data_IF_990192043654
#
_entry.id   IF_990192043654
#
_cell.length_a   1.000
_cell.length_b   1.000
_cell.length_c   1.000
_cell.angle_alpha   90.00
_cell.angle_beta   90.00
_cell.angle_gamma   90.00
#
_symmetry.space_group_name_H-M   'P 1'
#
loop_
_entity.id
_entity.type
_entity.pdbx_description
1 polymer ?
#
# COMPACT_ATOMS: atom_id res chain seq x y z
N UNK A 1 -26.89 -24.91 -16.26
CA UNK A 1 -27.10 -24.44 -15.10
C UNK A 1 -26.21 -23.26 -15.14
N UNK A 2 -25.86 -21.96 -15.66
CA UNK A 2 -24.95 -20.78 -15.35
C UNK A 2 -25.59 -19.72 -15.14
N UNK A 3 -26.20 -18.97 -14.37
CA UNK A 3 -26.35 -17.72 -14.06
C UNK A 3 -25.01 -17.24 -13.30
N UNK A 4 -25.05 -15.95 -12.71
CA UNK A 4 -24.70 -15.77 -11.38
C UNK A 4 -23.33 -15.14 -11.76
N UNK A 5 -22.32 -15.75 -12.34
CA UNK A 5 -20.74 -14.85 -12.42
C UNK A 5 -20.70 -13.34 -12.99
N UNK A 6 -21.60 -13.11 -14.09
CA UNK A 6 -21.73 -11.76 -14.05
C UNK A 6 -23.00 -11.37 -13.30
N UNK A 7 -23.94 -11.55 -12.53
CA UNK A 7 -24.66 -11.06 -11.73
C UNK A 7 -23.34 -10.52 -10.29
N UNK A 8 -22.26 -11.47 -9.80
CA UNK A 8 -21.72 -11.06 -9.47
C UNK A 8 -20.49 -9.83 -9.28
N UNK A 9 -20.11 -10.24 -10.78
CA UNK A 9 -19.43 -9.44 -11.38
C UNK A 9 -19.74 -7.55 -11.27
N UNK A 10 -21.27 -7.45 -11.87
CA UNK A 10 -21.57 -6.51 -11.66
C UNK A 10 -21.73 -5.85 -10.38
N UNK A 11 -22.43 -6.50 -9.52
CA UNK A 11 -22.51 -6.02 -7.99
C UNK A 11 -20.89 -6.04 -7.36
N UNK A 12 -19.94 -6.35 -7.79
CA UNK A 12 -18.43 -6.24 -7.19
C UNK A 12 -18.22 -4.60 -7.78
N UNK A 13 -18.41 -4.48 -9.11
CA UNK A 13 -18.01 -3.34 -9.78
C UNK A 13 -19.11 -2.26 -9.36
N UNK A 14 -20.36 -2.26 -9.19
CA UNK A 14 -20.68 -1.04 -8.66
C UNK A 14 -20.78 -1.04 -7.33
N UNK A 15 -20.51 -1.76 -6.72
CA UNK A 15 -20.05 -1.47 -4.96
C UNK A 15 -18.54 -0.90 -4.65
N UNK A 16 -17.54 -1.82 -5.41
CA UNK A 16 -16.26 -0.86 -5.80
C UNK A 16 -16.20 0.78 -5.98
N UNK A 17 -17.35 0.73 -6.98
CA UNK A 17 -16.81 2.16 -7.36
C UNK A 17 -18.02 2.67 -6.51
N UNK A 18 -19.24 2.61 -6.10
CA UNK A 18 -20.00 2.98 -4.96
C UNK A 18 -19.13 3.67 -3.83
N UNK A 19 -18.23 2.41 -2.93
CA UNK A 19 -17.62 3.03 -1.91
C UNK A 19 -16.24 3.77 -2.50
N UNK A 20 -15.53 3.86 -3.82
CA UNK A 20 -14.69 4.59 -3.78
C UNK A 20 -14.89 6.28 -4.34
N UNK A 21 -16.07 6.09 -4.81
CA UNK A 21 -16.21 7.27 -5.63
C UNK A 21 -17.52 8.35 -4.50
N UNK A 22 -18.14 7.57 -2.75
CA UNK A 22 -18.24 8.00 -2.04
C UNK A 22 -17.40 8.56 -1.22
N UNK A 23 -16.27 8.49 -0.79
CA UNK A 23 -15.10 8.94 -0.39
C UNK A 23 -14.61 10.49 -0.96
N UNK A 24 -14.70 10.91 -2.22
CA UNK A 24 -14.05 11.46 -3.41
C UNK A 24 -15.41 12.86 -3.53
N UNK A 25 -16.38 11.64 -3.08
CA UNK A 25 -17.76 13.16 -3.55
C UNK A 25 -18.19 13.98 -2.02
N UNK A 26 -17.97 12.89 -0.68
CA UNK A 26 -18.05 13.50 0.37
C UNK A 26 -16.73 14.62 1.22
N UNK A 27 -15.89 13.73 0.30
CA UNK A 27 -14.42 15.21 0.65
C UNK A 27 -14.40 16.09 -0.24
N UNK A 28 -15.34 16.62 -0.95
CA UNK A 28 -14.79 17.76 -1.53
C UNK A 28 -15.66 18.81 -0.98
N UNK A 29 -16.73 18.40 -0.03
CA UNK A 29 -17.02 19.96 0.78
C UNK A 29 -15.88 20.80 1.79
N UNK A 30 -15.33 21.95 1.63
CA UNK A 30 -14.71 22.79 2.66
C UNK A 30 -14.45 22.22 4.12
N UNK A 31 -13.75 21.22 4.61
CA UNK A 31 -13.34 21.37 5.90
C UNK A 31 -13.11 23.01 6.57
N UNK A 32 -14.00 23.31 6.87
CA UNK A 32 -13.60 24.50 7.39
C UNK A 32 -12.83 24.73 8.92
N UNK A 33 -12.47 23.17 9.14
CA UNK A 33 -11.39 23.16 10.28
C UNK A 33 -10.49 22.55 10.00
N UNK A 34 -9.12 22.84 10.13
CA UNK A 34 -7.76 22.37 9.86
C UNK A 34 -7.39 21.49 10.71
N UNK A 35 -8.53 20.82 11.59
CA UNK A 35 -8.01 19.73 12.32
C UNK A 35 -8.52 18.36 12.07
N UNK A 36 -9.84 18.35 11.70
CA UNK A 36 -10.85 17.16 11.53
C UNK A 36 -10.27 16.89 9.77
N UNK A 37 -9.28 17.93 8.96
CA UNK A 37 -9.01 17.42 7.99
C UNK A 37 -7.66 16.85 7.94
N UNK A 38 -6.99 17.66 8.79
CA UNK A 38 -5.56 16.79 8.76
C UNK A 38 -5.47 15.51 9.84
N UNK A 39 -7.00 15.31 10.56
CA UNK A 39 -6.61 14.16 11.12
C UNK A 39 -7.28 13.01 9.95
N UNK A 40 -8.44 13.23 9.51
CA UNK A 40 -8.45 12.54 8.54
C UNK A 40 -7.92 11.96 7.49
N UNK A 41 -7.22 12.85 6.75
CA UNK A 41 -5.85 12.38 5.89
C UNK A 41 -4.94 11.68 6.78
N UNK A 42 -4.65 11.84 7.76
CA UNK A 42 -3.51 10.82 8.21
C UNK A 42 -3.79 10.01 8.60
N UNK A 43 -5.05 9.40 9.39
CA UNK A 43 -5.62 8.11 9.54
C UNK A 43 -5.37 7.27 9.06
N UNK A 44 -5.99 7.25 7.39
CA UNK A 44 -5.96 6.18 6.75
C UNK A 44 -3.96 6.26 5.85
N UNK A 45 -3.07 7.10 5.80
CA UNK A 45 -1.61 7.08 5.83
C UNK A 45 -0.87 6.59 6.39
N UNK A 46 -1.06 7.00 8.08
CA UNK A 46 -0.53 5.93 9.20
C UNK A 46 -1.08 4.58 8.94
N UNK A 47 -2.27 3.96 8.98
CA UNK A 47 -2.86 3.04 8.85
C UNK A 47 -2.21 2.29 7.94
N UNK A 48 -1.88 2.48 6.67
CA UNK A 48 -1.21 1.97 5.06
C UNK A 48 0.31 1.77 5.98
N UNK A 49 1.06 2.88 6.54
CA UNK A 49 2.08 3.01 6.90
C UNK A 49 2.44 1.49 7.85
N UNK A 50 1.37 1.59 9.28
CA UNK A 50 1.37 0.61 10.07
C UNK A 50 1.22 -1.03 9.39
N UNK A 51 0.78 -1.02 8.68
CA UNK A 51 0.04 -1.98 7.82
C UNK A 51 1.37 -3.22 7.51
N UNK A 52 2.16 -1.62 6.47
CA UNK A 52 3.38 -2.63 5.50
C UNK A 52 4.43 -2.50 6.07
N UNK A 53 5.03 -2.00 6.70
CA UNK A 53 6.30 -1.45 7.86
C UNK A 53 6.08 -2.97 8.83
N UNK A 54 5.92 -3.54 9.47
CA UNK A 54 5.78 -4.59 10.40
C UNK A 54 5.33 -5.96 9.17
N UNK A 55 5.07 -5.59 8.18
CA UNK A 55 4.78 -7.26 7.09
C UNK A 55 6.18 -6.84 6.20
N UNK A 56 7.13 -6.38 5.89
CA UNK A 56 8.20 -6.26 5.43
C UNK A 56 9.05 -6.84 6.17
N UNK A 57 9.04 -6.07 7.31
CA UNK A 57 9.95 -6.95 8.06
C UNK A 57 9.70 -7.96 9.01
N UNK A 58 8.54 -8.42 8.81
CA UNK A 58 8.40 -9.94 9.44
C UNK A 58 8.16 -11.31 8.52
N UNK A 59 8.03 -10.29 6.80
CA UNK A 59 8.38 -11.33 5.93
C UNK A 59 9.36 -11.96 5.68
N UNK A 60 10.86 -12.14 6.41
CA UNK A 60 11.91 -12.44 6.03
C UNK A 60 12.22 -13.26 7.21
N UNK A 61 13.07 -14.31 6.93
CA UNK A 61 13.75 -15.57 7.93
C UNK A 61 14.85 -14.45 8.82
N UNK A 62 15.16 -13.18 8.79
CA UNK A 62 15.66 -12.51 9.79
C UNK A 62 15.37 -11.27 9.84
N UNK A 63 14.98 -10.13 11.36
CA UNK A 63 15.13 -8.56 11.20
C UNK A 63 16.09 -8.32 10.33
N UNK A 64 17.18 -8.99 10.44
CA UNK A 64 18.41 -8.22 9.71
C UNK A 64 18.43 -8.09 8.44
N UNK A 65 17.58 -8.83 7.68
CA UNK A 65 17.37 -8.76 6.26
C UNK A 65 15.98 -8.11 5.82
N UNK A 66 15.19 -8.08 6.49
CA UNK A 66 14.38 -7.59 6.35
C UNK A 66 14.58 -6.16 6.57
N UNK A 67 15.38 -5.57 7.81
CA UNK A 67 16.04 -4.30 7.44
C UNK A 67 16.88 -3.64 6.19
N UNK A 68 17.80 -5.08 5.85
CA UNK A 68 18.62 -4.18 4.95
C UNK A 68 17.90 -4.00 3.06
N UNK A 69 16.64 -5.06 3.22
CA UNK A 69 15.71 -5.02 2.14
C UNK A 69 14.99 -3.46 2.10
N UNK A 70 14.38 -3.08 3.65
CA UNK A 70 13.95 -2.02 3.60
C UNK A 70 14.47 -0.83 3.25
N UNK A 71 15.97 -0.54 3.53
CA UNK A 71 16.96 -0.02 3.48
C UNK A 71 17.14 0.24 2.04
N UNK A 72 17.62 -0.95 1.45
CA UNK A 72 17.40 -0.66 -0.20
C UNK A 72 16.49 -0.35 -1.09
N UNK A 73 14.99 -0.60 -0.69
CA UNK A 73 13.86 -0.53 -1.09
C UNK A 73 13.63 1.26 -0.73
N UNK A 74 14.03 1.85 0.20
CA UNK A 74 13.90 3.22 0.14
C UNK A 74 14.73 4.32 -0.61
N UNK A 75 16.58 3.50 -0.38
CA UNK A 75 16.95 3.82 -1.32
C UNK A 75 17.02 4.39 -3.12
N UNK A 76 16.48 3.29 -3.33
CA UNK A 76 16.15 2.85 -5.01
C UNK A 76 14.75 3.77 -4.95
N UNK A 77 14.35 4.04 -3.94
CA UNK A 77 12.65 4.57 -4.15
C UNK A 77 12.88 6.43 -4.20
N UNK A 78 13.98 6.76 -3.70
CA UNK A 78 14.06 7.94 -3.75
C UNK A 78 14.53 8.46 -5.23
N UNK A 79 15.18 7.75 -6.48
CA UNK A 79 15.90 8.02 -7.33
C UNK A 79 14.75 7.60 -8.42
N UNK A 80 13.82 6.58 -8.58
CA UNK A 80 13.34 6.48 -9.42
C UNK A 80 11.99 6.96 -9.87
N UNK A 81 10.98 7.12 -8.49
CA UNK A 81 9.71 6.96 -7.77
C UNK A 81 8.61 6.18 -8.95
N UNK A 82 9.32 4.94 -9.89
CA UNK A 82 8.26 4.17 -10.69
C UNK A 82 8.77 2.66 -9.85
N UNK A 83 7.21 2.43 -9.50
CA UNK A 83 7.18 1.14 -8.21
C UNK A 83 7.51 0.27 -8.91
N UNK A 84 7.41 -0.19 -10.27
CA UNK A 84 8.08 -1.40 -10.54
C UNK A 84 9.47 -1.70 -10.95
N UNK A 85 10.68 -0.73 -10.81
CA UNK A 85 12.11 -0.68 -10.08
C UNK A 85 12.07 -0.64 -9.13
N UNK A 86 11.24 -0.06 -8.57
CA UNK A 86 11.79 -0.67 -6.81
C UNK A 86 11.40 -1.64 -6.16
N UNK A 87 9.99 -2.46 -6.99
CA UNK A 87 9.84 -3.56 -6.19
C UNK A 87 10.67 -4.64 -6.91
N UNK A 88 11.46 -4.36 -8.17
CA UNK A 88 12.59 -5.87 -8.37
C UNK A 88 13.66 -5.52 -7.71
N UNK A 89 14.01 -4.17 -7.32
CA UNK A 89 15.14 -3.91 -6.73
C UNK A 89 15.24 -4.31 -5.37
N UNK A 90 14.18 -4.04 -4.92
CA UNK A 90 13.80 -4.41 -3.31
C UNK A 90 14.06 -6.35 -3.41
N UNK A 91 13.54 -6.85 -4.26
CA UNK A 91 13.27 -8.26 -4.44
C UNK A 91 14.90 -8.45 -4.63
N UNK A 92 15.56 -8.32 -5.41
CA UNK A 92 16.63 -8.93 -5.18
C UNK A 92 17.47 -8.04 -4.41
N UNK A 93 17.64 -7.23 -3.69
CA UNK A 93 18.44 -7.03 -2.22
C UNK A 93 18.25 -8.00 -1.25
N UNK A 94 16.59 -7.89 -0.88
CA UNK A 94 16.31 -9.26 0.16
C UNK A 94 16.68 -10.62 -0.34
N UNK A 95 16.82 -11.33 -2.11
CA UNK A 95 17.46 -11.78 -2.22
C UNK A 95 18.76 -12.26 -1.55
N UNK A 96 19.36 -11.48 -2.72
CA UNK A 96 20.89 -11.23 -1.85
C UNK A 96 21.36 -11.39 -0.33
N UNK A 97 20.56 -10.35 0.44
CA UNK A 97 20.68 -10.42 1.61
C UNK A 97 20.45 -11.80 2.43
N UNK A 98 19.09 -12.92 2.15
CA UNK A 98 19.19 -14.13 1.89
C UNK A 98 20.41 -14.99 2.29
N UNK A 99 20.83 -14.70 0.67
CA UNK A 99 21.91 -15.56 0.50
C UNK A 99 23.16 -15.46 1.00
N UNK A 100 23.65 -14.01 1.62
CA UNK A 100 24.66 -14.03 2.43
C UNK A 100 24.64 -14.53 3.84
N UNK A 101 23.43 -14.18 4.45
CA UNK A 101 23.43 -15.05 5.88
C UNK A 101 22.80 -16.36 5.83
#
# INVERSE_FOLDING_TARGET
MKPDANMALLVMAVTIYLVRALPLALLQKEIRSPLVRSFLFYVPYVSLSVMTFPAILSATASFWSGLAGFLAASAIAWVDGNLFRVSIGACIAVFLAELVI
#
